data_IF_775065232063
#
_entry.id   IF_775065232063
#
_cell.length_a   1.000
_cell.length_b   1.000
_cell.length_c   1.000
_cell.angle_alpha   90.00
_cell.angle_beta   90.00
_cell.angle_gamma   90.00
#
_symmetry.space_group_name_H-M   'P 1'
#
loop_
_entity.id
_entity.type
_entity.pdbx_description
1 polymer ?
#
# COMPACT_ATOMS: atom_id res chain seq x y z
N UNK A 1 56.46 -8.76 -40.13
CA UNK A 1 54.84 -8.49 -40.23
C UNK A 1 54.19 -7.29 -38.82
N UNK A 2 53.49 -6.54 -39.87
CA UNK A 2 52.78 -5.86 -39.17
C UNK A 2 51.33 -6.30 -38.73
N UNK A 3 50.74 -7.01 -37.69
CA UNK A 3 49.17 -7.86 -37.59
C UNK A 3 49.20 -8.81 -36.88
N UNK A 4 50.36 -9.11 -35.98
CA UNK A 4 50.63 -10.28 -34.67
C UNK A 4 50.63 -9.47 -33.68
N UNK A 5 50.11 -10.30 -32.69
CA UNK A 5 50.08 -9.59 -31.33
C UNK A 5 50.60 -10.79 -30.52
N UNK A 6 51.31 -10.14 -29.55
CA UNK A 6 51.83 -11.63 -28.93
C UNK A 6 51.39 -11.48 -27.12
N UNK A 7 50.39 -11.85 -26.50
CA UNK A 7 49.81 -12.17 -25.12
C UNK A 7 50.23 -13.08 -24.27
N UNK A 8 50.70 -12.81 -22.93
CA UNK A 8 51.39 -14.11 -22.06
C UNK A 8 50.02 -14.34 -20.92
N UNK A 9 49.99 -14.94 -20.21
CA UNK A 9 49.20 -15.27 -18.80
C UNK A 9 49.72 -13.90 -17.62
N UNK A 10 50.48 -13.20 -17.88
CA UNK A 10 50.81 -11.97 -17.24
C UNK A 10 50.12 -11.15 -17.44
N UNK A 11 50.03 -10.60 -19.00
CA UNK A 11 48.74 -9.94 -19.88
C UNK A 11 47.32 -10.31 -19.43
N UNK A 12 47.01 -11.18 -19.50
CA UNK A 12 46.04 -11.85 -19.16
C UNK A 12 45.44 -11.22 -17.27
N UNK A 13 46.83 -11.32 -16.61
CA UNK A 13 46.64 -11.00 -15.40
C UNK A 13 46.26 -9.85 -14.99
N UNK A 14 46.75 -8.80 -16.05
CA UNK A 14 46.72 -7.75 -15.73
C UNK A 14 45.42 -6.94 -15.75
N UNK A 15 45.03 -7.22 -17.43
CA UNK A 15 43.53 -7.59 -17.43
C UNK A 15 41.92 -7.80 -16.65
N UNK A 16 42.51 -8.95 -15.97
CA UNK A 16 41.75 -9.92 -15.16
C UNK A 16 42.43 -8.49 -13.73
N UNK A 17 42.99 -7.70 -13.40
CA UNK A 17 42.94 -6.88 -12.49
C UNK A 17 42.19 -5.89 -12.12
N UNK A 18 42.61 -4.99 -13.84
CA UNK A 18 41.92 -3.93 -14.10
C UNK A 18 40.67 -4.14 -14.13
N UNK A 19 39.57 -5.14 -14.70
CA UNK A 19 38.72 -5.75 -14.94
C UNK A 19 37.97 -6.02 -13.42
N UNK A 20 38.61 -6.41 -12.58
CA UNK A 20 38.12 -6.12 -11.14
C UNK A 20 38.07 -5.08 -10.50
N UNK A 21 38.97 -3.94 -10.64
CA UNK A 21 38.99 -2.74 -9.92
C UNK A 21 37.52 -1.60 -10.81
N UNK A 22 37.77 -2.38 -11.88
CA UNK A 22 36.66 -1.78 -12.83
C UNK A 22 35.14 -1.92 -12.06
N UNK A 23 35.12 -3.03 -11.68
CA UNK A 23 33.83 -3.41 -10.92
C UNK A 23 33.84 -3.45 -9.63
N UNK A 24 35.01 -3.01 -8.61
CA UNK A 24 34.80 -2.30 -7.40
C UNK A 24 34.19 -0.95 -6.89
N UNK A 25 34.69 0.02 -8.44
CA UNK A 25 34.63 1.32 -8.54
C UNK A 25 32.57 1.11 -9.30
N UNK A 26 32.19 0.23 -9.50
CA UNK A 26 30.84 0.11 -9.66
C UNK A 26 29.99 -0.51 -8.45
N UNK A 27 30.71 -0.36 -7.15
CA UNK A 27 30.08 -1.00 -6.35
C UNK A 27 29.25 -0.14 -5.65
N UNK A 28 29.51 1.62 -5.78
CA UNK A 28 28.42 2.00 -4.94
C UNK A 28 27.35 2.67 -5.90
N UNK A 29 27.20 2.85 -7.49
CA UNK A 29 26.50 2.63 -7.93
C UNK A 29 25.20 1.20 -8.04
N UNK A 30 25.98 0.36 -7.62
CA UNK A 30 25.03 -0.89 -7.64
C UNK A 30 23.91 -0.92 -6.22
N UNK A 31 24.94 -0.36 -5.07
CA UNK A 31 24.29 0.09 -3.72
C UNK A 31 23.48 1.33 -3.70
N UNK A 32 23.26 2.23 -4.93
CA UNK A 32 22.31 2.98 -4.77
C UNK A 32 20.90 2.35 -5.57
N UNK A 33 21.12 1.47 -6.47
CA UNK A 33 19.63 0.90 -6.99
C UNK A 33 19.37 0.20 -6.43
N UNK A 34 20.26 -0.56 -5.47
CA UNK A 34 19.79 -1.67 -4.25
C UNK A 34 18.59 -0.80 -3.18
N UNK A 35 19.37 0.53 -2.76
CA UNK A 35 18.55 1.38 -2.31
C UNK A 35 17.19 1.81 -2.48
N UNK A 36 17.44 2.33 -3.93
CA UNK A 36 16.19 3.01 -4.64
C UNK A 36 15.25 1.51 -4.76
N UNK A 37 15.29 0.46 -5.37
CA UNK A 37 14.23 -0.86 -5.44
C UNK A 37 13.97 -1.47 -3.95
N UNK A 38 14.88 -1.18 -3.02
CA UNK A 38 14.06 -1.79 -1.77
C UNK A 38 13.47 -0.34 -1.04
N UNK A 39 13.64 0.87 -1.28
CA UNK A 39 12.30 1.88 -0.63
C UNK A 39 11.17 1.58 -1.52
N UNK A 40 11.24 1.30 -2.83
CA UNK A 40 9.76 1.34 -3.53
C UNK A 40 9.08 -0.16 -3.39
N UNK A 41 9.90 -1.10 -3.00
CA UNK A 41 9.46 -2.51 -2.49
C UNK A 41 8.84 -2.36 -1.25
N UNK A 42 9.45 -1.67 -0.39
CA UNK A 42 8.83 -1.63 0.92
C UNK A 42 7.90 -0.84 1.04
N UNK A 43 7.15 0.65 -0.36
CA UNK A 43 5.79 1.58 -0.26
C UNK A 43 4.85 0.16 -0.92
N UNK A 44 5.47 -0.44 -1.76
CA UNK A 44 4.57 -1.19 -2.05
C UNK A 44 4.13 -2.06 -1.57
N UNK A 45 4.88 -2.81 -0.31
CA UNK A 45 4.49 -3.95 0.61
C UNK A 45 3.22 -3.29 1.32
N UNK A 46 4.18 -1.91 2.26
CA UNK A 46 3.03 -1.29 2.63
C UNK A 46 1.48 -0.93 2.29
N UNK A 47 1.76 -0.17 0.92
CA UNK A 47 0.61 -0.11 0.32
C UNK A 47 -0.35 -1.30 0.04
N UNK A 48 -0.34 -2.82 -0.12
CA UNK A 48 -1.04 -4.08 0.02
C UNK A 48 -1.55 -4.32 1.57
N UNK A 49 -0.55 -4.19 2.33
CA UNK A 49 -0.87 -4.00 3.71
C UNK A 49 -2.16 -3.84 4.38
N UNK A 50 -2.63 -1.99 3.45
CA UNK A 50 -3.72 -1.32 3.91
C UNK A 50 -4.60 -1.79 3.30
N UNK A 51 -5.15 -2.55 2.22
CA UNK A 51 -6.14 -3.41 1.47
C UNK A 51 -6.49 -3.84 2.80
N UNK A 52 -6.55 -4.92 2.97
CA UNK A 52 -7.66 -5.74 4.15
C UNK A 52 -8.30 -4.78 5.08
N UNK A 53 -7.49 -3.95 5.90
CA UNK A 53 -7.74 -3.25 7.16
C UNK A 53 -8.89 -2.44 6.77
N UNK A 54 -8.77 -1.75 4.92
CA UNK A 54 -9.89 -0.48 4.36
C UNK A 54 -11.35 -1.35 4.24
N UNK A 55 -10.82 -2.74 4.02
CA UNK A 55 -12.12 -3.48 3.47
C UNK A 55 -12.75 -3.76 4.65
N UNK A 56 -12.40 -4.14 6.02
CA UNK A 56 -12.72 -4.79 6.91
C UNK A 56 -13.53 -3.19 7.71
N UNK A 57 -13.16 -1.97 8.06
CA UNK A 57 -13.38 -0.92 8.17
C UNK A 57 -14.78 -0.42 7.35
N UNK A 58 -14.96 -0.87 6.22
CA UNK A 58 -15.81 -0.76 5.53
C UNK A 58 -17.11 -1.52 5.85
N UNK A 59 -16.65 -3.08 6.15
CA UNK A 59 -17.63 -4.19 6.13
C UNK A 59 -18.40 -3.54 7.68
N UNK A 60 -17.77 -3.34 8.80
CA UNK A 60 -18.03 -3.28 10.25
C UNK A 60 -19.21 -1.98 9.98
N UNK A 61 -18.40 -0.70 9.43
CA UNK A 61 -19.48 0.41 8.94
C UNK A 61 -20.64 0.26 8.24
N UNK A 62 -20.93 -0.69 7.48
CA UNK A 62 -22.10 -0.99 6.45
C UNK A 62 -22.91 -1.74 7.64
N UNK A 63 -22.59 -3.18 8.08
CA UNK A 63 -23.63 -3.78 8.78
C UNK A 63 -24.17 -3.15 10.02
N UNK A 64 -22.98 -2.27 10.74
CA UNK A 64 -24.32 -1.22 11.82
C UNK A 64 -25.14 -0.52 10.98
N UNK A 65 -25.00 0.25 9.81
CA UNK A 65 -25.71 1.29 9.09
C UNK A 65 -27.13 0.21 9.08
N UNK A 66 -26.88 -0.94 8.66
CA UNK A 66 -27.72 -2.11 8.06
C UNK A 66 -28.74 -2.34 9.30
N UNK A 67 -28.20 -2.65 10.11
CA UNK A 67 -28.86 -2.80 11.70
C UNK A 67 -29.87 -2.05 12.17
N UNK A 68 -29.18 -0.74 11.92
CA UNK A 68 -30.15 0.72 12.64
C UNK A 68 -31.42 0.81 11.41
N UNK A 69 -30.71 0.95 10.27
CA UNK A 69 -31.85 0.88 8.81
C UNK A 69 -32.83 0.37 8.88
N UNK A 70 -32.40 -1.26 9.28
CA UNK A 70 -33.81 -2.24 9.78
C UNK A 70 -34.52 -1.87 11.01
N UNK A 71 -33.55 -1.57 11.73
CA UNK A 71 -34.88 -1.33 13.44
C UNK A 71 -35.49 0.53 13.10
N UNK A 72 -35.14 1.22 12.17
CA UNK A 72 -36.06 2.10 11.77
C UNK A 72 -36.94 2.00 10.77
N UNK A 73 -36.88 1.36 9.99
CA UNK A 73 -38.38 0.78 9.34
C UNK A 73 -39.18 -0.08 10.03
N UNK A 74 -38.48 -1.06 10.92
CA UNK A 74 -39.34 -1.43 11.94
C UNK A 74 -40.68 -0.74 12.90
N UNK A 75 -39.88 0.36 12.99
CA UNK A 75 -40.74 1.35 13.98
C UNK A 75 -41.77 2.67 13.30
N UNK A 76 -41.21 1.80 11.79
CA UNK A 76 -41.77 3.04 10.61
C UNK A 76 -42.72 1.74 9.99
N UNK A 77 -43.15 1.21 10.14
CA UNK A 77 -44.31 0.55 9.21
C UNK A 77 -44.46 1.33 7.69
N UNK A 78 -45.43 2.12 8.33
CA UNK A 78 -45.83 3.24 7.03
C UNK A 78 -44.95 3.85 6.13
N UNK A 79 -43.93 3.85 6.11
CA UNK A 79 -43.10 4.05 5.08
C UNK A 79 -42.97 3.00 3.50
N UNK A 80 -43.47 3.86 2.68
CA UNK A 80 -43.48 2.71 1.12
C UNK A 80 -41.94 2.76 0.89
N UNK A 81 -41.60 1.41 -0.21
CA UNK A 81 -40.23 0.94 -0.77
C UNK A 81 -39.77 1.89 -1.44
N UNK A 82 -40.22 3.23 -1.15
CA UNK A 82 -39.88 3.96 -2.26
C UNK A 82 -38.67 5.38 -1.60
N UNK A 83 -39.53 5.81 0.20
CA UNK A 83 -39.11 6.67 0.89
C UNK A 83 -38.08 5.47 1.61
N UNK A 84 -38.39 4.10 2.23
CA UNK A 84 -37.03 3.26 2.79
C UNK A 84 -35.87 2.77 1.71
N UNK A 85 -35.65 3.34 0.40
CA UNK A 85 -34.92 3.09 -0.12
C UNK A 85 -33.86 4.74 -0.32
N UNK A 86 -34.76 5.55 -0.51
CA UNK A 86 -34.31 7.10 -0.76
C UNK A 86 -33.40 7.13 0.88
N UNK A 87 -33.98 6.93 2.40
CA UNK A 87 -33.66 6.69 3.41
C UNK A 87 -32.68 6.24 3.39
N UNK A 88 -32.54 5.08 3.02
CA UNK A 88 -30.96 4.07 2.81
C UNK A 88 -29.82 4.40 2.29
N UNK A 89 -30.30 5.48 0.60
CA UNK A 89 -29.42 5.69 0.32
C UNK A 89 -28.66 7.11 0.77
N UNK A 90 -29.12 7.85 1.24
CA UNK A 90 -28.85 8.98 2.60
C UNK A 90 -27.88 8.54 3.51
N UNK A 91 -28.43 7.44 4.28
CA UNK A 91 -27.24 7.04 5.06
C UNK A 91 -26.02 6.22 4.39
N UNK A 92 -26.52 5.54 3.22
CA UNK A 92 -25.13 5.29 2.34
C UNK A 92 -24.42 6.31 1.97
N UNK A 93 -24.80 7.40 1.56
CA UNK A 93 -23.95 8.87 0.96
C UNK A 93 -23.36 9.00 2.53
N UNK A 94 -23.82 9.02 3.57
CA UNK A 94 -23.10 9.65 4.71
C UNK A 94 -22.34 9.01 5.48
N UNK A 95 -22.39 7.66 5.12
CA UNK A 95 -21.21 6.74 5.73
C UNK A 95 -20.15 6.66 4.81
N UNK A 96 -20.71 7.09 3.25
CA UNK A 96 -19.40 7.04 2.65
C UNK A 96 -18.40 8.51 3.40
N UNK A 97 -19.24 9.67 2.67
CA UNK A 97 -18.55 11.04 3.21
C UNK A 97 -17.79 10.94 4.83
N UNK A 98 -18.48 10.15 5.49
CA UNK A 98 -17.22 9.75 6.73
C UNK A 98 -15.93 9.22 6.97
N UNK A 99 -16.23 7.97 6.25
CA UNK A 99 -15.12 6.77 5.99
C UNK A 99 -14.22 7.23 4.72
N UNK A 100 -14.74 8.59 3.82
CA UNK A 100 -13.29 8.77 2.44
C UNK A 100 -12.56 9.89 2.93
N UNK A 101 -12.25 10.39 4.39
CA UNK A 101 -11.25 11.35 5.02
C UNK A 101 -10.63 10.30 5.74
N UNK A 102 -10.68 9.00 6.61
CA UNK A 102 -9.34 8.12 7.15
C UNK A 102 -9.36 7.22 5.92
N UNK A 103 -9.70 6.82 5.26
CA UNK A 103 -9.50 6.01 3.97
C UNK A 103 -8.37 7.03 3.11
N UNK A 104 -8.94 7.82 2.92
CA UNK A 104 -7.75 8.44 2.39
C UNK A 104 -6.75 9.12 2.98
N UNK A 105 -6.33 9.51 4.35
CA UNK A 105 -4.95 9.66 4.90
C UNK A 105 -4.36 7.93 5.06
N UNK A 106 -5.09 7.30 5.41
CA UNK A 106 -4.13 5.78 5.22
C UNK A 106 -3.50 5.72 3.99
N UNK A 107 -4.26 5.56 2.86
CA UNK A 107 -3.65 5.43 1.57
C UNK A 107 -2.70 6.27 1.05
N UNK A 108 -2.90 7.87 1.39
CA UNK A 108 -1.72 8.76 1.76
C UNK A 108 -0.40 8.80 2.51
N UNK A 109 -0.60 7.87 4.05
CA UNK A 109 0.55 7.36 4.67
C UNK A 109 1.64 6.44 3.98
N UNK A 110 0.81 5.65 3.15
CA UNK A 110 1.21 3.86 2.63
C UNK A 110 2.21 4.76 0.98
N UNK A 111 1.95 5.62 1.00
CA UNK A 111 2.96 6.10 0.18
C UNK A 111 4.41 6.77 0.54
N UNK A 112 4.21 7.62 1.58
CA UNK A 112 5.65 8.14 2.48
C UNK A 112 6.37 7.67 2.90
N UNK A 113 5.40 5.96 3.17
CA UNK A 113 6.60 5.00 3.90
C UNK A 113 5.65 4.19 4.72
N UNK A 114 6.46 3.83 5.89
CA UNK A 114 5.72 2.10 6.49
C UNK A 114 4.09 3.30 7.43
N UNK A 115 3.11 2.97 7.11
CA UNK A 115 1.84 3.91 7.78
C UNK A 115 1.85 2.72 9.06
N UNK A 116 2.67 2.58 10.19
CA UNK A 116 2.71 1.44 10.80
C UNK A 116 1.42 2.27 12.32
N UNK A 117 1.97 3.71 12.25
CA UNK A 117 0.91 4.26 13.28
C UNK A 117 -0.11 4.22 12.98
N UNK A 118 -1.09 5.16 12.29
CA UNK A 118 -1.82 5.69 11.59
C UNK A 118 -2.81 3.75 11.64
N UNK A 119 -2.39 3.22 11.04
CA UNK A 119 -2.83 1.78 10.43
C UNK A 119 -3.31 1.03 11.73
N UNK A 120 -1.73 0.79 13.28
CA UNK A 120 -2.44 0.39 14.28
C UNK A 120 -3.59 0.65 15.49
N UNK A 121 -3.18 2.54 14.94
CA UNK A 121 -4.20 3.23 15.27
C UNK A 121 -5.69 2.82 15.07
N UNK A 122 -5.64 3.02 13.50
CA UNK A 122 -7.00 2.91 13.30
C UNK A 122 -7.76 1.40 13.56
N UNK A 123 -6.71 0.38 13.63
CA UNK A 123 -7.08 -1.55 13.97
C UNK A 123 -7.36 -0.99 15.99
N UNK A 124 -6.95 -0.37 15.94
CA UNK A 124 -7.58 -0.01 17.88
C UNK A 124 -8.55 0.54 17.63
N UNK A 125 -8.64 1.49 16.78
CA UNK A 125 -10.00 2.47 17.47
C UNK A 125 -11.22 1.84 16.38
N UNK A 126 -11.52 0.73 15.70
CA UNK A 126 -12.49 0.45 15.40
C UNK A 126 -12.10 -1.45 15.36
N UNK A 127 -11.39 -1.93 16.31
CA UNK A 127 -11.25 -3.09 16.59
C UNK A 127 -11.52 -4.33 15.45
N UNK A 128 -10.65 -3.54 14.55
CA UNK A 128 -10.82 -4.48 13.39
C UNK A 128 -9.37 -5.64 13.75
N UNK A 129 -9.97 -7.11 13.20
CA UNK A 129 -9.82 -8.42 13.15
C UNK A 129 -8.48 -9.00 12.65
N UNK A 130 -7.44 -8.63 12.26
CA UNK A 130 -6.23 -9.68 12.30
C UNK A 130 -6.31 -10.01 10.75
#
# INVERSE_FOLDING_TARGET
RPGVWLYSIDDLGQACDSNRRRRQNQLPAALTIVDEETRRFMGDLHHRSTVPVIEQLRAGWNETGEVELDRLFRKLPELDESSQKEIRQAFERYAAKMLHPPMASLRSESKAGPPHGLLEALRRLFDLKE
#
